data_IF_728738633510
#
_entry.id   IF_728738633510
#
_cell.length_a   1.000
_cell.length_b   1.000
_cell.length_c   1.000
_cell.angle_alpha   90.00
_cell.angle_beta   90.00
_cell.angle_gamma   90.00
#
_symmetry.space_group_name_H-M   'P 1'
#
loop_
_entity.id
_entity.type
_entity.pdbx_description
1 polymer ?
#
# COMPACT_ATOMS: atom_id res chain seq x y z
N UNK A 1 -16.80 -7.54 -10.40
CA UNK A 1 -15.94 -7.17 -9.54
C UNK A 1 -14.70 -7.81 -9.27
N UNK A 2 -13.45 -7.69 -9.32
CA UNK A 2 -11.76 -8.67 -9.48
C UNK A 2 -11.58 -8.39 -7.53
N UNK A 3 -11.95 -10.40 -7.28
CA UNK A 3 -11.49 -9.99 -5.56
C UNK A 3 -10.26 -10.09 -5.23
N UNK A 4 -9.98 -8.94 -4.42
CA UNK A 4 -8.42 -8.85 -4.33
C UNK A 4 -8.32 -9.32 -3.00
N UNK A 5 -6.83 -10.40 -2.96
CA UNK A 5 -6.67 -10.55 -1.41
C UNK A 5 -5.86 -9.86 -0.96
N UNK A 6 -5.56 -9.99 -0.02
CA UNK A 6 -4.19 -9.69 0.72
C UNK A 6 -3.41 -11.51 1.41
N UNK A 7 -1.98 -10.64 1.63
CA UNK A 7 -1.36 -12.25 1.53
C UNK A 7 -1.82 -13.31 2.73
N UNK A 8 -2.83 -12.79 3.29
CA UNK A 8 -3.37 -14.20 4.23
C UNK A 8 -4.56 -14.59 3.36
N UNK A 9 -4.93 -14.47 2.44
CA UNK A 9 -5.91 -14.76 1.81
C UNK A 9 -7.51 -14.01 1.80
N UNK A 10 -7.31 -13.29 2.61
CA UNK A 10 -8.61 -12.04 3.04
C UNK A 10 -8.82 -11.37 1.79
N UNK A 11 -10.54 -11.14 1.88
CA UNK A 11 -10.60 -9.93 1.09
C UNK A 11 -9.64 -8.32 1.49
N UNK A 12 -9.14 -7.78 0.70
CA UNK A 12 -8.52 -6.71 0.62
C UNK A 12 -9.10 -5.64 0.07
N UNK A 13 -9.96 -4.46 0.38
CA UNK A 13 -9.46 -3.27 -0.11
C UNK A 13 -8.65 -2.38 -0.43
N UNK A 14 -8.05 -2.35 -1.95
CA UNK A 14 -7.05 -1.05 -2.04
C UNK A 14 -7.20 0.12 -2.78
N UNK A 15 -6.85 1.30 -2.10
CA UNK A 15 -6.77 2.41 -2.89
C UNK A 15 -6.34 2.39 -4.31
N UNK A 16 -5.13 1.97 -4.05
CA UNK A 16 -4.32 1.36 -5.29
C UNK A 16 -4.27 0.01 -5.53
N UNK A 17 -4.68 -0.42 -7.07
CA UNK A 17 -3.92 -1.61 -7.99
C UNK A 17 -2.56 -1.21 -8.81
N UNK A 18 -1.74 -2.54 -8.87
CA UNK A 18 -0.63 -2.51 -9.58
C UNK A 18 -1.39 -2.26 -11.02
N UNK A 19 -2.47 -2.21 -11.74
CA UNK A 19 -2.96 -2.04 -12.87
C UNK A 19 -3.46 -0.70 -13.11
N UNK A 20 -3.73 -0.41 -11.74
CA UNK A 20 -4.18 1.36 -11.98
C UNK A 20 -2.81 2.22 -11.76
N UNK A 21 -1.53 1.88 -11.27
CA UNK A 21 -0.22 2.37 -10.92
C UNK A 21 -0.49 2.43 -12.65
N UNK A 22 -0.14 0.81 -13.39
CA UNK A 22 0.26 0.85 -14.57
C UNK A 22 -0.50 2.09 -15.57
N UNK A 23 -1.59 1.82 -15.70
CA UNK A 23 -2.68 3.21 -15.99
C UNK A 23 -2.00 4.58 -16.17
N UNK A 24 -1.26 4.85 -14.90
CA UNK A 24 -1.22 6.36 -14.57
C UNK A 24 0.35 6.51 -15.22
N UNK A 25 0.96 5.81 -16.13
CA UNK A 25 1.79 5.50 -16.76
C UNK A 25 2.19 7.01 -18.35
N UNK A 26 2.87 7.98 -18.43
CA UNK A 26 2.03 8.90 -18.72
C UNK A 26 1.34 9.81 -18.46
N UNK A 27 0.49 9.53 -17.61
CA UNK A 27 -0.41 10.81 -17.45
C UNK A 27 -0.37 12.05 -16.36
N UNK A 28 0.93 11.94 -16.40
CA UNK A 28 1.40 12.96 -15.29
C UNK A 28 0.83 12.79 -13.79
N UNK A 29 -0.04 11.80 -13.62
CA UNK A 29 -0.41 11.67 -11.97
C UNK A 29 0.71 11.28 -11.29
N UNK A 30 0.88 11.28 -10.14
CA UNK A 30 2.68 11.38 -9.08
C UNK A 30 1.39 10.51 -8.00
N UNK A 31 1.57 9.29 -7.62
CA UNK A 31 1.30 8.94 -6.31
C UNK A 31 2.58 8.73 -5.75
N UNK A 32 2.10 9.01 -4.19
CA UNK A 32 3.04 9.28 -3.02
C UNK A 32 2.82 8.08 -2.54
N UNK A 33 4.94 7.29 -2.06
CA UNK A 33 5.23 6.50 -1.33
C UNK A 33 6.06 7.13 -0.45
N UNK A 34 5.53 6.16 0.95
CA UNK A 34 6.64 6.53 1.69
C UNK A 34 7.53 5.20 2.67
N UNK A 35 8.27 5.07 3.68
CA UNK A 35 9.56 3.72 3.90
C UNK A 35 8.20 3.64 4.99
N UNK A 36 7.86 2.67 5.77
CA UNK A 36 7.30 2.25 6.86
C UNK A 36 8.37 1.01 7.44
N UNK A 37 8.01 0.99 8.93
CA UNK A 37 9.16 -0.34 9.65
C UNK A 37 8.14 -0.34 11.28
N UNK A 38 7.04 -0.20 11.21
CA UNK A 38 6.13 -0.38 12.28
C UNK A 38 4.49 -0.28 11.79
N UNK A 39 3.75 -0.21 12.60
CA UNK A 39 2.49 -0.20 12.53
C UNK A 39 1.60 0.96 12.23
N UNK A 40 2.42 1.95 13.18
CA UNK A 40 1.74 3.18 13.75
C UNK A 40 2.35 4.05 12.41
N UNK A 41 3.75 3.81 12.07
CA UNK A 41 3.71 4.12 10.64
C UNK A 41 3.11 4.15 9.29
N UNK A 42 2.86 2.80 9.08
CA UNK A 42 2.37 2.03 8.34
C UNK A 42 0.42 2.95 8.07
N UNK A 43 -0.13 3.21 9.54
CA UNK A 43 -1.60 3.94 9.50
C UNK A 43 -1.27 5.23 9.35
N UNK A 44 0.29 5.73 9.86
CA UNK A 44 0.25 7.39 9.56
C UNK A 44 0.06 7.51 8.30
N UNK A 45 0.81 6.38 7.76
CA UNK A 45 0.91 6.57 5.91
C UNK A 45 -0.64 6.95 5.18
N UNK A 46 -1.24 6.23 5.75
CA UNK A 46 -3.08 5.97 5.27
C UNK A 46 -3.62 6.63 6.15
N UNK A 47 -3.54 7.43 6.96
CA UNK A 47 -3.91 8.60 7.45
C UNK A 47 -3.90 9.70 7.16
N UNK A 48 -2.49 9.97 6.20
CA UNK A 48 -1.98 10.80 5.71
C UNK A 48 -2.31 11.11 3.96
N UNK A 49 -2.93 9.65 3.49
CA UNK A 49 -3.68 9.78 2.26
C UNK A 49 -2.16 9.03 1.60
N UNK A 50 -1.23 8.36 1.71
CA UNK A 50 0.14 8.10 1.13
C UNK A 50 -0.83 6.89 0.35
N UNK A 51 -0.35 6.44 -1.03
CA UNK A 51 -1.11 5.79 -1.45
C UNK A 51 -0.45 4.37 -1.18
N UNK A 52 1.25 4.28 -1.11
CA UNK A 52 2.32 3.35 -1.03
C UNK A 52 2.85 3.23 -0.06
N UNK A 53 3.03 2.49 0.70
CA UNK A 53 4.23 1.96 1.79
C UNK A 53 5.25 0.87 1.48
N UNK A 54 6.39 1.23 1.48
CA UNK A 54 7.90 0.33 1.02
C UNK A 54 8.35 -0.20 2.68
N UNK A 55 8.59 -1.50 2.85
CA UNK A 55 8.90 -1.24 4.04
C UNK A 55 10.41 -2.74 4.05
N UNK A 56 11.29 -2.95 4.79
CA UNK A 56 12.22 -3.89 4.70
C UNK A 56 11.78 -5.57 4.87
N UNK A 57 12.38 -6.79 4.18
CA UNK A 57 11.92 -7.56 4.32
C UNK A 57 11.27 -8.29 5.92
N UNK A 58 12.24 -7.47 6.67
CA UNK A 58 12.13 -7.91 7.73
C UNK A 58 11.24 -7.58 9.07
N UNK A 59 10.65 -6.43 8.56
CA UNK A 59 9.50 -5.21 9.10
C UNK A 59 8.36 -5.68 8.28
N UNK A 60 7.72 -6.53 7.09
CA UNK A 60 6.86 -7.02 6.88
C UNK A 60 5.57 -7.16 7.85
N UNK A 61 5.85 -7.98 9.15
CA UNK A 61 5.04 -8.55 9.86
C UNK A 61 4.28 -7.47 10.69
N UNK A 62 5.19 -6.39 10.91
CA UNK A 62 5.17 -5.49 11.99
C UNK A 62 4.36 -4.32 11.03
N UNK A 63 4.90 -4.05 10.03
CA UNK A 63 3.95 -2.72 8.89
C UNK A 63 2.54 -2.89 8.91
N UNK A 64 2.86 -4.50 8.58
CA UNK A 64 1.18 -5.57 8.80
C UNK A 64 -0.20 -5.02 9.64
N UNK A 65 0.59 -4.53 10.36
CA UNK A 65 -0.63 -4.70 11.61
C UNK A 65 -1.17 -3.08 12.11
N UNK A 66 -0.75 -2.29 11.09
CA UNK A 66 -1.36 -1.07 11.09
C UNK A 66 -1.72 -1.02 9.32
#
# INVERSE_FOLDING_TARGET
MVRILDYNGQEAERTVTVAGIRSLKNSGTRLSQVTAGSAEEAHAAEAAGIEMVVCMAGAVTAVRQG
#
